data_IF_193194607463
#
_entry.id   IF_193194607463
#
_cell.length_a   1.000
_cell.length_b   1.000
_cell.length_c   1.000
_cell.angle_alpha   90.00
_cell.angle_beta   90.00
_cell.angle_gamma   90.00
#
_symmetry.space_group_name_H-M   'P 1'
#
loop_
_entity.id
_entity.type
_entity.pdbx_description
1 polymer ?
#
# COMPACT_ATOMS: atom_id res chain seq x y z
N UNK A 1 17.95 3.01 -5.26
CA UNK A 1 16.40 2.88 -4.68
C UNK A 1 16.84 3.38 -2.93
N UNK A 2 16.19 4.31 -2.59
CA UNK A 2 16.38 5.40 -1.64
C UNK A 2 16.40 4.39 -0.38
N UNK A 3 17.48 4.48 0.66
CA UNK A 3 17.33 3.30 1.64
C UNK A 3 16.46 4.07 2.32
N UNK A 4 15.68 2.96 3.49
CA UNK A 4 14.81 3.58 4.06
C UNK A 4 15.33 4.27 5.69
N UNK A 5 15.68 5.06 6.01
CA UNK A 5 16.20 5.77 6.89
C UNK A 5 15.30 5.84 8.41
N UNK A 6 13.90 5.06 8.34
CA UNK A 6 13.11 4.83 9.48
C UNK A 6 11.53 4.86 9.20
N UNK A 7 10.79 5.00 9.76
CA UNK A 7 9.25 4.78 9.87
C UNK A 7 9.37 3.37 9.50
N UNK A 8 8.02 2.86 9.17
CA UNK A 8 7.52 1.77 8.69
C UNK A 8 7.26 1.53 7.05
N UNK A 9 7.59 2.15 6.48
CA UNK A 9 6.92 2.22 5.22
C UNK A 9 8.30 2.46 4.18
N UNK A 10 7.85 1.62 3.19
CA UNK A 10 8.85 1.73 1.75
C UNK A 10 8.53 2.29 0.46
N UNK A 11 9.16 3.36 -0.24
CA UNK A 11 8.16 3.83 -1.36
C UNK A 11 8.67 3.41 -2.28
N UNK A 12 8.98 2.61 -3.45
CA UNK A 12 9.26 1.95 -4.48
C UNK A 12 8.71 2.33 -5.69
N UNK A 13 9.45 2.70 -6.71
CA UNK A 13 8.86 2.93 -8.48
C UNK A 13 8.99 1.83 -9.35
N UNK A 14 8.03 1.36 -9.84
CA UNK A 14 7.42 0.18 -11.11
C UNK A 14 7.73 0.91 -12.15
N UNK A 15 8.54 0.01 -12.85
CA UNK A 15 8.93 0.76 -14.45
C UNK A 15 8.22 -0.25 -15.46
N UNK A 16 6.61 0.27 -15.34
CA UNK A 16 5.73 -0.81 -15.69
C UNK A 16 4.86 0.33 -16.84
N UNK A 17 4.45 -0.08 -17.81
CA UNK A 17 3.77 0.41 -18.73
C UNK A 17 2.35 0.11 -19.22
N UNK A 18 2.02 -0.96 -18.53
CA UNK A 18 0.55 -1.43 -18.14
C UNK A 18 -0.70 -0.98 -17.77
N UNK A 19 -0.50 0.27 -16.90
CA UNK A 19 -1.14 1.36 -16.75
C UNK A 19 -0.89 2.38 -17.17
N UNK A 20 -1.36 3.78 -16.82
CA UNK A 20 -1.75 4.89 -17.01
C UNK A 20 -1.64 5.94 -15.52
N UNK A 21 -1.54 5.21 -14.25
CA UNK A 21 -1.93 5.81 -13.31
C UNK A 21 -1.36 5.05 -11.88
N UNK A 22 -0.83 5.11 -11.46
CA UNK A 22 -0.60 4.65 -9.90
C UNK A 22 -1.72 4.29 -9.17
N UNK A 23 -3.11 4.83 -9.23
CA UNK A 23 -4.05 4.51 -8.50
C UNK A 23 -4.39 3.47 -9.64
N UNK A 24 -4.72 3.36 -10.59
CA UNK A 24 -5.18 1.90 -11.70
C UNK A 24 -4.51 1.02 -11.44
N UNK A 25 -3.53 1.04 -11.29
CA UNK A 25 -2.18 0.27 -10.98
C UNK A 25 -2.60 -0.36 -9.60
N UNK A 26 -2.54 0.10 -8.17
CA UNK A 26 -3.16 -0.46 -7.00
C UNK A 26 -4.62 -0.66 -6.71
N UNK A 27 -5.49 -0.57 -7.64
CA UNK A 27 -6.56 -0.90 -8.05
C UNK A 27 -6.52 -2.26 -8.14
N UNK A 28 -5.85 -3.29 -9.94
CA UNK A 28 -5.63 -3.74 -10.43
C UNK A 28 -4.87 -5.04 -9.44
N UNK A 29 -3.85 -4.33 -8.27
CA UNK A 29 -3.16 -5.52 -7.53
C UNK A 29 -3.85 -5.74 -6.85
N UNK A 30 -5.25 -4.55 -5.64
CA UNK A 30 -6.26 -5.07 -4.76
C UNK A 30 -7.15 -6.11 -5.22
N UNK A 31 -7.67 -6.03 -6.64
CA UNK A 31 -8.79 -6.88 -7.26
C UNK A 31 -8.10 -8.12 -7.40
N UNK A 32 -7.09 -8.81 -7.79
CA UNK A 32 -6.25 -9.73 -8.54
C UNK A 32 -5.84 -10.25 -7.43
N UNK A 33 -5.06 -9.92 -6.03
CA UNK A 33 -4.64 -10.17 -5.59
C UNK A 33 -4.83 -10.06 -4.01
N UNK A 34 -5.39 -9.07 -3.59
CA UNK A 34 -6.00 -9.02 -2.45
C UNK A 34 -5.02 -8.28 -1.49
N UNK A 35 -3.84 -7.77 -2.31
CA UNK A 35 -3.03 -6.90 -1.56
C UNK A 35 -3.36 -5.31 -2.07
N UNK A 36 -3.55 -4.70 -0.80
CA UNK A 36 -3.64 -3.18 -0.74
C UNK A 36 -2.33 -2.53 -1.09
N UNK A 37 -2.30 -1.26 -1.54
CA UNK A 37 -1.51 -0.90 -1.64
C UNK A 37 -1.93 1.19 -1.73
N UNK A 38 -1.16 1.97 -1.14
CA UNK A 38 -1.22 3.15 -1.36
C UNK A 38 -0.94 4.09 -2.81
N UNK A 39 -0.92 4.44 -3.66
CA UNK A 39 -0.41 5.29 -4.55
C UNK A 39 -0.28 5.98 -4.25
N UNK A 40 1.03 6.50 -5.12
CA UNK A 40 2.12 7.75 -4.89
C UNK A 40 1.35 9.16 -4.70
N UNK A 41 0.32 8.97 -5.86
CA UNK A 41 -0.50 10.69 -6.28
C UNK A 41 -0.81 11.03 -4.94
N UNK A 42 -1.29 9.81 -4.27
CA UNK A 42 -2.07 10.37 -3.03
C UNK A 42 -1.43 11.42 -1.67
N UNK A 43 0.29 11.32 -1.95
CA UNK A 43 1.29 11.84 -1.46
C UNK A 43 1.84 12.87 -2.15
N UNK A 44 1.19 13.54 -3.59
CA UNK A 44 1.69 14.37 -4.32
C UNK A 44 2.77 14.10 -5.05
N UNK A 45 2.82 12.85 -5.60
CA UNK A 45 3.80 12.60 -6.61
C UNK A 45 2.66 12.88 -7.72
N UNK A 46 3.35 12.35 -9.25
CA UNK A 46 2.14 12.69 -10.60
C UNK A 46 1.71 11.31 -10.53
N UNK A 47 0.58 11.36 -11.20
CA UNK A 47 -0.39 10.19 -11.50
C UNK A 47 0.60 9.42 -12.09
N UNK A 48 1.45 9.58 -12.93
CA UNK A 48 1.74 8.82 -14.46
C UNK A 48 3.16 7.99 -13.57
N UNK A 49 3.89 8.51 -12.66
CA UNK A 49 4.24 8.00 -11.77
C UNK A 49 3.80 6.61 -10.77
N UNK A 50 4.53 5.49 -11.29
CA UNK A 50 3.77 4.16 -10.59
C UNK A 50 4.60 3.77 -9.62
N UNK A 51 4.59 5.12 -8.12
CA UNK A 51 5.23 4.91 -6.87
C UNK A 51 3.84 4.52 -6.05
N UNK A 52 4.19 3.74 -4.91
CA UNK A 52 3.41 2.98 -4.14
C UNK A 52 3.99 3.08 -3.34
N UNK A 53 3.23 3.09 -2.07
CA UNK A 53 3.53 3.21 -0.68
C UNK A 53 3.57 1.74 0.21
N UNK A 54 4.30 1.18 0.64
CA UNK A 54 3.99 0.06 0.87
C UNK A 54 4.84 -0.17 2.24
N UNK A 55 3.66 -0.55 3.39
CA UNK A 55 3.59 -0.91 4.52
C UNK A 55 4.03 -2.15 4.76
N UNK A 56 4.94 -2.55 5.68
CA UNK A 56 5.83 -3.87 6.37
C UNK A 56 5.64 -4.04 7.31
N UNK A 57 4.49 -2.93 8.57
CA UNK A 57 3.95 -3.71 9.75
C UNK A 57 3.34 -4.89 9.59
N UNK A 58 3.93 -5.94 10.76
CA UNK A 58 3.26 -7.66 11.09
C UNK A 58 1.67 -6.81 11.72
N UNK A 59 1.15 -6.60 11.13
CA UNK A 59 -0.35 -5.94 11.94
C UNK A 59 -1.36 -7.07 11.93
N UNK A 60 -1.84 -7.47 12.54
CA UNK A 60 -3.04 -8.38 12.43
C UNK A 60 -4.34 -7.94 12.80
N UNK A 61 -4.74 -7.50 11.46
CA UNK A 61 -6.49 -6.97 11.97
C UNK A 61 -7.33 -7.73 12.08
N UNK A 62 -7.33 -9.32 11.70
CA UNK A 62 -8.50 -10.14 12.60
C UNK A 62 -8.34 -10.51 13.56
N UNK A 63 -7.13 -10.60 14.69
CA UNK A 63 -6.78 -10.60 15.47
C UNK A 63 -7.38 -9.68 16.42
N UNK A 64 -6.67 -8.21 16.02
CA UNK A 64 -7.26 -7.03 16.62
C UNK A 64 -9.02 -6.87 16.83
N UNK A 65 -9.52 -7.53 15.85
CA UNK A 65 -11.11 -7.13 15.84
C UNK A 65 -11.61 -7.52 16.81
N UNK A 66 -10.68 -9.50 16.80
CA UNK A 66 -11.71 -10.70 17.82
C UNK A 66 -11.24 -10.19 19.12
N UNK A 67 -10.31 -9.25 19.47
CA UNK A 67 -10.16 -8.90 20.83
C UNK A 67 -10.68 -8.25 21.16
N UNK A 68 -11.14 -6.75 20.09
CA UNK A 68 -12.20 -5.88 20.78
C UNK A 68 -13.93 -6.44 20.48
N UNK A 69 -13.82 -7.72 19.99
CA UNK A 69 -15.69 -8.20 19.90
C UNK A 69 -15.37 -8.82 21.39
N UNK A 70 -14.44 -9.38 21.86
CA UNK A 70 -14.16 -10.36 22.68
C UNK A 70 -14.62 -9.57 24.21
N UNK A 71 -13.76 -8.32 24.16
CA UNK A 71 -13.79 -7.56 25.51
C UNK A 71 -15.24 -6.53 25.63
N UNK A 72 -15.83 -6.24 24.49
CA UNK A 72 -16.93 -5.40 24.46
C UNK A 72 -18.33 -6.06 25.17
N UNK A 73 -18.51 -7.47 25.76
CA UNK A 73 -19.40 -8.00 26.45
C UNK A 73 -18.74 -8.15 27.96
#
# INVERSE_FOLDING_TARGET
>A
MNKPQGGFYLMPEFLIKKFSTSQDMCSDILEKTGVALLPGSDFGFSKERMIVRLSFTDFNGQEFMDYIKKNKN
#
